data_IF_392137753528
#
_entry.id   IF_392137753528
#
_cell.length_a   1.000
_cell.length_b   1.000
_cell.length_c   1.000
_cell.angle_alpha   90.00
_cell.angle_beta   90.00
_cell.angle_gamma   90.00
#
_symmetry.space_group_name_H-M   'P 1'
#
loop_
_entity.id
_entity.type
_entity.pdbx_description
1 polymer ?
#
# COMPACT_ATOMS: atom_id res chain seq x y z
N UNK A 1 22.48 6.75 0.96
CA UNK A 1 23.16 6.63 0.37
C UNK A 1 23.41 8.51 -0.48
N UNK A 2 24.83 9.18 0.11
CA UNK A 2 24.70 10.54 -0.29
C UNK A 2 24.02 11.20 -2.11
N UNK A 3 23.08 10.81 -2.47
CA UNK A 3 22.31 11.00 -3.75
C UNK A 3 21.59 12.35 -3.08
N UNK A 4 22.44 13.25 -2.82
CA UNK A 4 21.70 14.78 -2.55
C UNK A 4 21.90 15.68 -4.26
N UNK A 5 20.33 16.19 -4.57
CA UNK A 5 20.93 16.63 -6.23
C UNK A 5 21.49 16.07 -7.04
N UNK A 6 21.98 14.81 -7.58
CA UNK A 6 22.14 13.82 -8.30
C UNK A 6 21.75 13.88 -9.69
N UNK A 7 22.15 14.16 -10.55
CA UNK A 7 21.33 15.08 -12.19
C UNK A 7 21.13 13.05 -12.29
N UNK A 8 20.43 12.62 -11.99
CA UNK A 8 20.65 11.07 -12.36
C UNK A 8 19.73 11.20 -13.83
N UNK A 9 18.89 12.01 -14.53
CA UNK A 9 18.33 12.12 -15.64
C UNK A 9 19.43 12.54 -16.73
N UNK A 10 20.12 13.76 -16.65
CA UNK A 10 20.94 13.98 -17.38
C UNK A 10 22.49 12.39 -17.52
N UNK A 11 22.73 12.12 -16.46
CA UNK A 11 23.95 11.02 -16.49
C UNK A 11 23.76 9.90 -17.40
N UNK A 12 22.29 9.52 -16.94
CA UNK A 12 22.08 8.29 -17.68
C UNK A 12 21.74 8.68 -19.55
N UNK A 13 21.51 9.79 -19.96
CA UNK A 13 21.32 10.49 -21.15
C UNK A 13 22.90 10.15 -21.34
N UNK A 14 23.70 10.84 -20.40
CA UNK A 14 25.13 10.72 -21.53
C UNK A 14 25.65 9.70 -21.53
N UNK A 15 25.24 8.38 -20.41
CA UNK A 15 25.63 7.44 -20.92
C UNK A 15 25.65 6.10 -21.42
N UNK A 16 24.07 6.33 -22.16
CA UNK A 16 23.24 5.73 -23.01
C UNK A 16 23.12 6.23 -24.47
N UNK A 17 23.06 7.12 -24.42
CA UNK A 17 22.75 8.40 -25.59
C UNK A 17 21.04 8.14 -25.82
N UNK A 18 20.39 7.98 -24.87
CA UNK A 18 19.06 7.55 -24.93
C UNK A 18 18.62 8.78 -24.25
N UNK A 19 17.54 9.36 -24.59
CA UNK A 19 16.14 10.34 -23.93
C UNK A 19 15.81 9.67 -22.47
N UNK A 20 16.30 10.28 -21.49
CA UNK A 20 15.96 9.62 -20.04
C UNK A 20 14.96 11.11 -19.13
N UNK A 21 14.39 10.15 -18.66
CA UNK A 21 12.83 10.82 -17.81
C UNK A 21 12.92 10.42 -16.40
N UNK A 22 13.27 11.14 -15.14
CA UNK A 22 12.94 10.49 -14.18
C UNK A 22 11.58 10.57 -13.55
N UNK A 23 10.85 9.79 -13.12
CA UNK A 23 9.97 10.04 -12.58
C UNK A 23 9.80 9.19 -10.76
N UNK A 24 8.70 9.69 -10.19
CA UNK A 24 8.48 9.16 -8.70
C UNK A 24 7.75 7.20 -9.41
N UNK A 25 8.16 6.76 -8.39
CA UNK A 25 8.09 5.07 -8.58
C UNK A 25 6.54 5.11 -8.82
N UNK A 26 5.71 5.54 -7.19
CA UNK A 26 4.53 5.49 -7.26
C UNK A 26 3.66 5.83 -8.31
N UNK A 27 3.97 7.28 -8.97
CA UNK A 27 3.39 8.05 -10.14
C UNK A 27 3.69 7.14 -11.72
N UNK A 28 4.84 6.60 -11.70
CA UNK A 28 5.42 5.72 -12.85
C UNK A 28 4.96 4.37 -12.77
N UNK A 29 4.18 3.49 -11.83
CA UNK A 29 3.22 2.71 -11.64
C UNK A 29 1.84 3.11 -11.60
N UNK A 30 1.48 4.08 -11.00
CA UNK A 30 0.20 4.49 -11.71
C UNK A 30 0.21 4.58 -13.34
N UNK A 31 1.03 4.76 -13.48
CA UNK A 31 0.92 5.13 -15.39
C UNK A 31 0.55 4.34 -16.11
N UNK A 32 1.40 2.98 -15.17
CA UNK A 32 1.56 1.51 -15.98
C UNK A 32 0.18 0.85 -16.00
N UNK A 33 -0.51 0.92 -14.73
CA UNK A 33 -1.70 0.50 -14.35
C UNK A 33 -2.38 0.46 -15.47
N UNK A 34 -2.50 2.28 -15.46
CA UNK A 34 -3.52 2.87 -16.38
C UNK A 34 -3.71 2.67 -17.80
N UNK A 35 -2.34 2.49 -18.40
CA UNK A 35 -2.43 2.21 -19.78
C UNK A 35 -2.27 0.82 -19.99
N UNK A 36 -2.02 -0.03 -19.37
CA UNK A 36 -1.33 -1.40 -19.63
C UNK A 36 -2.09 -2.41 -18.91
N UNK A 37 -2.24 -2.24 -17.27
CA UNK A 37 -2.98 -2.60 -16.02
C UNK A 37 -4.16 -2.69 -16.11
N UNK A 38 -4.78 -2.57 -14.68
CA UNK A 38 -6.61 -2.78 -14.31
C UNK A 38 -7.17 -1.70 -14.38
N UNK A 39 -5.87 -0.35 -14.05
CA UNK A 39 -6.97 1.32 -14.74
C UNK A 39 -7.06 1.42 -16.36
N UNK A 40 -6.62 0.43 -17.06
CA UNK A 40 -7.37 0.72 -18.94
C UNK A 40 -9.10 1.15 -18.88
N UNK A 41 -8.96 2.31 -19.57
CA UNK A 41 -9.98 2.80 -20.11
C UNK A 41 -10.69 4.03 -18.92
N UNK A 42 -9.93 3.61 -17.93
CA UNK A 42 -10.48 5.20 -16.73
C UNK A 42 -9.96 6.16 -16.80
N UNK A 43 -10.87 7.34 -16.67
CA UNK A 43 -10.74 8.58 -16.92
C UNK A 43 -9.94 9.17 -15.41
N UNK A 44 -10.87 8.69 -14.15
CA UNK A 44 -10.49 8.97 -12.85
C UNK A 44 -9.66 7.58 -12.52
N UNK A 45 -8.16 7.71 -12.07
CA UNK A 45 -8.41 6.01 -10.61
C UNK A 45 -7.33 6.42 -10.25
N UNK A 46 -7.43 6.01 -9.18
CA UNK A 46 -6.21 6.04 -7.82
C UNK A 46 -5.87 4.71 -7.78
N UNK A 47 -4.10 4.83 -8.13
CA UNK A 47 -3.52 3.48 -7.63
C UNK A 47 -2.78 3.51 -6.65
N UNK A 48 -2.45 2.76 -5.25
CA UNK A 48 -1.78 2.42 -4.13
C UNK A 48 -0.87 0.72 -4.53
N UNK A 49 0.43 1.14 -4.28
CA UNK A 49 1.04 0.58 -4.16
C UNK A 49 1.24 -0.04 -2.72
N UNK A 50 1.20 -1.12 -2.03
CA UNK A 50 0.93 -1.71 -0.91
C UNK A 50 2.33 -2.63 -0.69
N UNK A 51 3.66 -2.15 0.07
CA UNK A 51 4.10 -3.54 0.08
C UNK A 51 5.01 -3.35 1.56
N UNK A 52 6.93 -2.69 1.44
CA UNK A 52 7.06 -2.25 2.53
C UNK A 52 6.79 -1.11 3.10
N UNK A 53 6.55 0.37 2.06
CA UNK A 53 5.89 0.93 2.44
C UNK A 53 4.49 1.57 1.88
N UNK A 54 3.40 2.34 1.52
CA UNK A 54 2.39 2.68 0.73
C UNK A 54 2.83 4.11 0.03
N UNK A 55 3.03 3.55 -1.28
CA UNK A 55 3.00 5.04 -2.42
C UNK A 55 1.74 4.57 -3.08
N UNK A 56 1.63 5.86 -4.32
CA UNK A 56 0.43 5.65 -4.80
C UNK A 56 0.68 6.47 -6.00
N UNK A 57 -0.43 6.93 -6.69
CA UNK A 57 -0.39 7.81 -8.18
C UNK A 57 -1.83 8.04 -8.12
N UNK A 58 -2.46 9.14 -8.78
CA UNK A 58 -3.98 8.93 -9.42
C UNK A 58 -3.78 9.73 -10.94
N UNK A 59 -5.04 9.47 -11.56
CA UNK A 59 -5.41 9.82 -13.05
C UNK A 59 -6.34 11.12 -12.47
N UNK A 60 -6.86 12.05 -12.67
CA UNK A 60 -7.47 12.85 -12.99
C UNK A 60 -7.98 13.24 -14.23
N UNK A 61 -8.96 13.11 -14.98
CA UNK A 61 -9.88 13.75 -15.84
C UNK A 61 -9.14 13.22 -17.56
N UNK A 62 -8.26 12.18 -17.14
CA UNK A 62 -7.63 11.41 -18.18
C UNK A 62 -6.04 11.95 -17.99
N UNK A 63 -5.56 12.54 -16.94
CA UNK A 63 -4.19 13.07 -16.99
C UNK A 63 -3.85 12.45 -15.58
N UNK A 64 -2.53 12.27 -15.84
CA UNK A 64 -1.52 11.77 -14.43
C UNK A 64 -1.50 12.74 -13.63
N UNK A 65 -1.62 12.78 -12.23
CA UNK A 65 -1.59 13.67 -11.43
C UNK A 65 0.09 13.72 -10.69
N UNK A 66 0.52 14.93 -11.29
CA UNK A 66 2.04 15.23 -10.82
C UNK A 66 2.34 16.04 -9.79
N UNK A 67 1.32 17.10 -9.48
CA UNK A 67 1.68 18.30 -8.33
C UNK A 67 2.34 19.30 -9.13
N UNK A 68 2.90 20.17 -8.11
CA UNK A 68 3.72 21.01 -8.57
C UNK A 68 5.57 20.88 -8.65
N UNK A 69 5.44 20.33 -7.79
CA UNK A 69 6.71 19.23 -7.47
C UNK A 69 7.15 17.86 -8.45
N UNK A 70 6.42 17.34 -8.86
CA UNK A 70 6.18 15.69 -9.57
C UNK A 70 6.34 14.45 -8.57
N UNK A 71 5.18 15.36 -6.84
CA UNK A 71 5.26 14.24 -6.05
C UNK A 71 3.91 14.31 -5.45
N UNK A 72 3.28 14.51 -6.46
CA UNK A 72 1.52 14.23 -6.01
C UNK A 72 1.37 12.64 -5.92
N UNK A 73 0.44 12.22 -5.22
CA UNK A 73 0.08 11.27 -4.67
C UNK A 73 0.56 10.48 -3.65
N UNK A 74 1.36 11.16 -2.64
CA UNK A 74 2.03 10.48 -1.17
C UNK A 74 0.60 10.09 -0.48
N UNK A 75 -0.48 8.87 -0.88
CA UNK A 75 -1.37 8.53 0.51
C UNK A 75 -0.59 8.16 1.21
N UNK A 76 0.32 7.54 0.90
CA UNK A 76 0.91 6.64 2.46
C UNK A 76 0.86 7.87 3.39
N UNK A 77 1.42 8.77 3.39
CA UNK A 77 1.50 10.30 4.34
C UNK A 77 0.07 10.58 4.61
N UNK A 78 -0.70 10.34 4.63
CA UNK A 78 -2.38 10.64 4.94
C UNK A 78 -2.10 10.43 6.45
N UNK A 79 -2.01 11.74 7.15
CA UNK A 79 -2.60 11.07 8.82
C UNK A 79 -3.84 10.72 8.99
N UNK A 80 -3.88 9.18 9.54
CA UNK A 80 -4.79 8.56 9.51
C UNK A 80 -5.44 8.37 11.51
N UNK A 81 -4.91 8.58 11.89
CA UNK A 81 -4.54 8.70 13.74
C UNK A 81 -3.52 9.86 14.55
N UNK A 82 -4.28 10.18 15.46
CA UNK A 82 -4.19 10.94 16.74
C UNK A 82 -2.64 10.53 16.86
N UNK A 83 -2.70 9.47 17.42
CA UNK A 83 -1.69 8.07 18.53
C UNK A 83 -1.43 7.13 17.58
N UNK A 84 -0.41 6.06 17.95
CA UNK A 84 -0.17 4.78 17.31
C UNK A 84 1.95 5.11 16.55
N UNK A 85 1.76 4.36 15.44
CA UNK A 85 2.86 4.08 15.09
C UNK A 85 3.77 5.58 14.64
N UNK A 86 5.03 5.65 14.93
CA UNK A 86 5.72 6.58 14.06
C UNK A 86 6.32 6.39 12.61
N UNK A 87 5.90 6.93 11.63
CA UNK A 87 5.79 7.01 10.37
C UNK A 87 7.56 6.63 10.29
N UNK A 88 8.08 6.55 8.64
CA UNK A 88 9.53 6.64 8.72
C UNK A 88 9.39 8.67 8.07
N UNK A 89 8.43 8.78 7.85
CA UNK A 89 8.42 10.76 7.46
C UNK A 89 8.47 11.37 8.86
N UNK A 90 8.52 10.62 10.20
CA UNK A 90 8.77 11.13 11.12
C UNK A 90 6.91 11.93 11.89
N UNK A 91 6.28 11.70 11.03
CA UNK A 91 4.57 11.81 11.83
C UNK A 91 4.01 10.63 12.05
N UNK A 92 3.12 11.26 13.58
CA UNK A 92 2.84 10.11 14.29
C UNK A 92 1.19 9.29 13.40
N UNK A 93 0.98 7.87 13.03
CA UNK A 93 -0.42 7.95 12.60
C UNK A 93 -0.70 8.13 11.13
N UNK A 94 0.61 7.76 10.30
CA UNK A 94 0.32 7.82 9.01
C UNK A 94 -0.01 6.66 8.23
N UNK A 95 -1.10 6.49 7.52
CA UNK A 95 -1.20 6.00 6.45
C UNK A 95 -0.69 4.07 6.21
N UNK A 96 0.39 4.81 5.89
CA UNK A 96 1.67 3.69 5.59
C UNK A 96 2.16 3.02 7.13
N UNK A 97 1.88 4.20 7.82
CA UNK A 97 2.91 3.42 9.46
C UNK A 97 1.20 2.13 9.62
N UNK A 98 -0.07 2.55 9.49
CA UNK A 98 -0.73 1.67 9.73
C UNK A 98 -1.14 0.77 9.30
N UNK A 99 -1.06 0.14 7.84
CA UNK A 99 -1.08 -0.63 6.94
C UNK A 99 0.00 -0.87 5.99
N UNK A 100 1.12 -0.38 5.87
CA UNK A 100 1.75 -1.10 5.14
C UNK A 100 2.45 -2.61 5.56
N UNK A 101 3.01 -2.87 4.67
CA UNK A 101 3.54 -4.88 4.95
C UNK A 101 4.51 -4.04 6.09
N UNK A 102 5.40 -3.22 6.07
CA UNK A 102 6.10 -3.34 7.65
C UNK A 102 5.40 -3.13 8.59
N UNK A 103 4.07 -2.40 8.64
CA UNK A 103 3.06 -2.57 9.73
C UNK A 103 2.72 -3.75 9.85
N UNK A 104 2.10 -4.31 9.16
CA UNK A 104 1.61 -5.76 9.85
C UNK A 104 2.52 -6.82 9.79
N UNK A 105 3.40 -7.07 9.37
CA UNK A 105 5.30 -7.32 10.20
C UNK A 105 5.61 -7.09 11.17
N UNK A 106 5.40 -5.75 11.80
CA UNK A 106 5.42 -5.31 13.45
C UNK A 106 4.57 -5.72 14.23
N UNK A 107 2.97 -5.79 13.58
CA UNK A 107 1.92 -6.45 14.64
C UNK A 107 1.96 -8.46 14.50
N UNK A 108 2.58 -8.78 13.65
CA UNK A 108 2.88 -10.11 13.71
C UNK A 108 3.96 -10.72 13.89
N UNK A 109 5.21 -9.75 14.81
CA UNK A 109 5.90 -9.63 15.61
C UNK A 109 5.63 -9.85 17.02
N UNK A 110 4.82 -8.45 17.19
CA UNK A 110 4.09 -8.69 18.27
C UNK A 110 3.25 -9.72 19.05
N UNK A 111 2.52 -9.99 18.15
CA UNK A 111 1.78 -11.17 18.34
C UNK A 111 2.01 -12.59 18.51
N UNK A 112 3.07 -12.36 17.72
CA UNK A 112 4.36 -13.93 18.23
C UNK A 112 4.93 -13.75 19.89
N UNK A 113 5.56 -12.57 20.21
CA UNK A 113 6.19 -12.64 21.44
C UNK A 113 5.15 -12.71 22.41
N UNK A 114 4.15 -12.43 22.32
CA UNK A 114 2.90 -12.10 23.16
C UNK A 114 2.23 -13.93 23.48
N UNK A 115 2.96 -14.64 22.42
CA UNK A 115 2.80 -16.42 22.75
C UNK A 115 1.31 -16.22 21.91
N UNK A 116 0.73 -15.48 21.21
CA UNK A 116 -0.68 -15.40 20.25
C UNK A 116 -1.03 -16.22 19.32
N UNK A 117 0.14 -16.61 18.68
CA UNK A 117 0.03 -17.15 17.29
C UNK A 117 1.24 -18.58 17.52
N UNK A 118 0.65 -19.57 17.61
CA UNK A 118 1.80 -20.74 17.21
C UNK A 118 2.11 -21.23 15.38
N UNK A 119 1.14 -20.82 14.59
CA UNK A 119 1.71 -20.53 13.33
C UNK A 119 2.90 -19.86 13.11
N UNK A 120 3.00 -18.50 13.26
CA UNK A 120 4.14 -17.92 13.18
C UNK A 120 4.89 -17.98 14.19
N UNK A 121 5.04 -18.77 15.75
CA UNK A 121 6.01 -19.12 15.62
C UNK A 121 6.67 -20.21 15.31
N UNK A 122 6.24 -21.17 14.92
CA UNK A 122 6.75 -22.63 14.25
C UNK A 122 7.57 -21.85 12.96
N UNK A 123 6.81 -21.33 12.45
CA UNK A 123 6.81 -20.34 10.78
C UNK A 123 8.13 -19.78 11.18
N UNK A 124 8.48 -18.75 12.36
CA UNK A 124 10.22 -18.47 12.53
C UNK A 124 11.41 -19.51 12.95
N UNK A 125 10.60 -20.63 13.51
CA UNK A 125 11.41 -21.75 14.19
C UNK A 125 11.93 -22.37 12.60
N UNK A 126 11.27 -22.89 11.48
CA UNK A 126 11.46 -23.37 10.26
C UNK A 126 12.42 -22.81 9.49
N UNK A 127 12.19 -21.26 9.38
CA UNK A 127 12.61 -19.99 8.39
C UNK A 127 14.42 -20.04 8.79
N UNK A 128 15.15 -20.73 9.83
CA UNK A 128 15.95 -20.68 9.83
C UNK A 128 17.40 -19.70 8.89
N UNK A 129 16.81 -19.88 8.05
CA UNK A 129 17.55 -18.96 7.13
C UNK A 129 17.19 -17.85 6.64
N UNK A 130 15.59 -17.24 6.99
CA UNK A 130 15.84 -15.56 6.63
C UNK A 130 15.53 -14.51 8.21
N UNK A 131 15.49 -15.87 9.31
CA UNK A 131 15.63 -14.78 10.45
C UNK A 131 14.04 -14.10 10.83
N UNK A 132 12.95 -14.08 10.14
CA UNK A 132 12.24 -12.62 10.18
C UNK A 132 10.55 -13.42 9.90
N UNK A 133 9.51 -13.32 10.30
CA UNK A 133 8.30 -13.47 9.76
C UNK A 133 8.29 -11.91 8.94
N UNK A 134 7.31 -12.05 7.98
CA UNK A 134 6.80 -11.47 6.79
C UNK A 134 5.09 -11.38 6.42
N UNK A 135 4.46 -10.55 6.01
CA UNK A 135 3.39 -10.26 5.13
C UNK A 135 2.75 -11.53 4.93
N UNK A 136 3.77 -12.13 4.08
CA UNK A 136 3.33 -13.80 3.51
C UNK A 136 3.20 -14.48 4.39
N UNK A 137 3.69 -14.72 5.42
CA UNK A 137 3.94 -15.81 6.43
C UNK A 137 2.24 -15.79 7.37
N UNK A 138 1.94 -14.33 7.79
CA UNK A 138 0.72 -14.13 8.03
C UNK A 138 -0.89 -14.37 7.02
N UNK A 139 -0.81 -13.79 5.77
CA UNK A 139 -1.93 -14.54 4.90
C UNK A 139 -1.86 -16.24 4.75
N UNK A 140 -0.38 -16.97 4.52
CA UNK A 140 -0.54 -18.16 4.93
C UNK A 140 -1.12 -18.78 6.09
N UNK A 141 -0.82 -18.15 7.27
CA UNK A 141 -1.31 -18.72 8.54
C UNK A 141 -2.67 -18.42 8.84
N UNK A 142 -3.19 -17.34 8.19
CA UNK A 142 -4.74 -17.48 8.09
C UNK A 142 -5.45 -18.25 7.68
N UNK A 143 -4.81 -18.26 5.95
CA UNK A 143 -5.46 -19.33 4.86
C UNK A 143 -5.05 -21.00 5.80
N UNK A 144 -4.20 -21.10 6.79
CA UNK A 144 -4.11 -22.19 7.68
C UNK A 144 -5.35 -22.47 8.91
N UNK A 145 -6.15 -21.37 8.81
CA UNK A 145 -6.91 -21.17 10.00
C UNK A 145 -6.20 -20.59 11.35
N UNK A 146 -5.10 -20.12 11.39
CA UNK A 146 -4.74 -19.41 12.58
C UNK A 146 -5.72 -18.43 12.67
N UNK A 147 -5.84 -18.06 14.54
CA UNK A 147 -7.19 -17.31 14.74
C UNK A 147 -6.38 -15.99 14.62
N UNK A 148 -4.73 -15.57 15.07
CA UNK A 148 -4.09 -14.69 15.20
C UNK A 148 -3.75 -13.80 14.00
N UNK A 149 -3.48 -15.20 12.87
CA UNK A 149 -3.26 -14.47 11.37
C UNK A 149 -4.33 -13.89 11.02
N UNK A 150 -5.79 -14.47 11.18
CA UNK A 150 -6.99 -13.96 11.08
C UNK A 150 -7.68 -12.80 11.39
N UNK A 151 -7.48 -12.45 12.48
CA UNK A 151 -7.01 -11.15 13.53
C UNK A 151 -6.41 -10.29 12.49
N UNK A 152 -5.27 -10.31 12.33
CA UNK A 152 -4.19 -9.53 11.67
C UNK A 152 -4.18 -9.14 10.60
N UNK A 153 -5.27 -10.04 9.56
CA UNK A 153 -5.71 -9.65 8.39
C UNK A 153 -6.71 -8.66 8.11
N UNK A 154 -7.83 -9.47 9.29
CA UNK A 154 -8.89 -8.66 9.47
C UNK A 154 -8.35 -7.11 9.64
N UNK A 155 -7.54 -6.91 10.58
CA UNK A 155 -7.13 -5.23 10.94
C UNK A 155 -6.48 -4.81 9.95
N UNK A 156 -5.66 -4.97 9.60
CA UNK A 156 -5.15 -4.65 8.23
C UNK A 156 -6.09 -4.31 7.20
N UNK A 157 -6.97 -5.21 6.32
CA UNK A 157 -8.40 -5.20 5.69
C UNK A 157 -9.11 -3.43 6.43
N UNK A 158 -9.06 -3.17 7.91
CA UNK A 158 -9.60 -1.88 7.58
C UNK A 158 -9.20 -0.74 7.63
N UNK A 159 -7.83 -0.75 8.19
CA UNK A 159 -7.12 0.31 8.12
C UNK A 159 -6.53 0.47 6.33
N UNK A 160 -6.43 -0.74 5.57
CA UNK A 160 -6.82 -0.10 4.34
C UNK A 160 -8.05 0.40 3.87
N UNK A 161 -9.66 -0.39 4.22
CA UNK A 161 -10.05 -0.02 3.87
C UNK A 161 -10.45 1.80 3.90
N UNK A 162 -10.25 1.96 5.24
CA UNK A 162 -10.40 3.60 5.76
C UNK A 162 -9.07 4.59 4.75
N UNK A 163 -8.28 4.29 4.41
CA UNK A 163 -7.19 4.90 3.79
C UNK A 163 -7.79 4.92 2.34
N UNK A 164 -8.15 3.57 1.62
CA UNK A 164 -8.73 3.56 0.31
C UNK A 164 -10.40 4.84 0.33
N UNK A 165 -10.76 4.48 1.30
CA UNK A 165 -12.38 5.65 1.32
C UNK A 165 -11.81 7.36 1.66
N UNK A 166 -10.69 7.72 2.33
CA UNK A 166 -10.23 8.31 2.71
C UNK A 166 -9.85 9.06 0.83
N UNK A 167 -8.73 8.59 -0.06
CA UNK A 167 -8.43 8.77 -1.54
C UNK A 167 -9.69 8.66 -2.22
N UNK A 168 -10.34 7.91 -1.65
CA UNK A 168 -12.00 7.70 -2.90
C UNK A 168 -12.45 9.05 -2.32
N UNK A 169 -12.80 9.71 -1.99
CA UNK A 169 -13.34 11.53 -1.54
C UNK A 169 -12.26 12.22 -2.26
N UNK A 170 -11.01 12.04 -1.96
CA UNK A 170 -10.17 12.77 -2.20
C UNK A 170 -10.04 13.01 -3.86
N UNK A 171 -10.30 11.83 -4.80
CA UNK A 171 -10.31 11.88 -6.08
C UNK A 171 -11.72 11.75 -6.62
N UNK A 172 -12.37 11.36 -5.86
CA UNK A 172 -13.68 10.45 -7.10
C UNK A 172 -13.37 9.67 -7.48
N UNK A 173 -12.75 8.94 -7.93
CA UNK A 173 -12.23 7.61 -8.76
C UNK A 173 -13.34 6.63 -9.00
N UNK A 174 -13.35 6.61 -10.55
CA UNK A 174 -13.85 5.42 -11.15
C UNK A 174 -13.87 3.73 -10.72
N UNK A 175 -12.55 3.46 -10.64
CA UNK A 175 -11.91 2.68 -9.78
C UNK A 175 -10.55 2.94 -8.17
N UNK A 176 -10.30 2.32 -7.88
CA UNK A 176 -9.30 1.79 -7.03
C UNK A 176 -8.25 0.98 -7.52
N UNK A 177 -7.17 0.94 -7.87
CA UNK A 177 -6.53 -0.14 -8.11
C UNK A 177 -5.15 -0.32 -7.27
N UNK A 178 -5.43 -1.68 -6.38
CA UNK A 178 -4.38 -2.20 -5.45
C UNK A 178 -3.08 -2.82 -5.71
N UNK A 179 -1.56 -2.56 -6.19
CA UNK A 179 -0.82 -3.13 -6.19
C UNK A 179 0.16 -3.65 -5.14
N UNK A 180 1.59 -4.04 -5.36
CA UNK A 180 2.80 -4.22 -4.30
C UNK A 180 2.48 -5.47 -3.66
N UNK A 181 3.69 -6.16 -2.56
CA UNK A 181 3.49 -7.24 -1.91
C UNK A 181 2.04 -7.63 -1.46
N UNK A 182 1.41 -6.75 -1.09
CA UNK A 182 0.88 -7.28 -0.36
C UNK A 182 -1.42 -7.60 -1.29
N UNK A 183 -0.43 -7.30 -2.52
CA UNK A 183 -1.82 -7.26 -3.36
C UNK A 183 -1.85 -9.15 -3.54
N UNK A 184 -1.00 -9.74 -3.04
CA UNK A 184 -0.99 -11.47 -3.21
C UNK A 184 -1.83 -11.93 -1.73
N UNK A 185 -2.60 -11.26 -1.05
CA UNK A 185 -3.51 -11.41 -0.43
C UNK A 185 -4.21 -11.22 -0.22
N UNK A 186 -4.68 -10.17 -1.69
CA UNK A 186 -6.28 -9.40 -1.93
C UNK A 186 -7.89 -10.51 -1.39
N UNK A 187 -7.14 -11.42 -1.97
CA UNK A 187 -8.46 -12.21 -1.38
C UNK A 187 -9.06 -12.62 -0.14
N UNK A 188 -8.06 -12.33 0.71
CA UNK A 188 -8.12 -12.41 2.11
C UNK A 188 -8.78 -10.79 3.07
N UNK A 189 -7.85 -10.10 2.31
CA UNK A 189 -8.07 -8.59 2.63
C UNK A 189 -9.56 -7.98 1.76
N UNK A 190 -9.86 -8.31 0.84
CA UNK A 190 -10.91 -7.96 0.16
C UNK A 190 -11.96 -7.70 0.41
N UNK A 191 -12.85 -8.67 1.35
CA UNK A 191 -14.12 -8.54 2.00
C UNK A 191 -14.23 -7.70 2.81
N UNK A 192 -13.48 -7.47 4.09
CA UNK A 192 -13.07 -6.43 4.81
C UNK A 192 -12.95 -5.06 3.88
N UNK A 193 -12.04 -4.54 3.21
CA UNK A 193 -12.01 -3.82 2.63
C UNK A 193 -12.89 -2.93 1.84
N UNK A 194 -13.93 -3.78 1.40
CA UNK A 194 -15.26 -3.25 0.58
C UNK A 194 -16.15 -2.76 1.91
N UNK A 195 -16.53 -3.94 3.23
CA UNK A 195 -17.11 -3.64 4.01
C UNK A 195 -17.01 -1.86 4.88
N UNK A 196 -15.73 -2.09 4.84
CA UNK A 196 -15.31 -0.79 4.96
C UNK A 196 -15.58 0.96 3.97
N UNK A 197 -15.73 0.25 3.05
CA UNK A 197 -15.90 1.42 1.82
C UNK A 197 -17.58 1.55 1.63
N UNK A 198 -17.93 0.55 1.95
CA UNK A 198 -19.32 -0.09 1.92
C UNK A 198 -20.24 0.89 3.03
N UNK A 199 -19.59 1.16 4.31
CA UNK A 199 -20.02 1.73 5.51
C UNK A 199 -19.61 3.03 6.07
N UNK A 200 -18.55 3.63 5.26
CA UNK A 200 -17.38 4.85 5.51
C UNK A 200 -17.71 5.58 4.62
N UNK A 201 -17.78 5.20 3.00
CA UNK A 201 -18.42 6.17 1.81
C UNK A 201 -19.27 6.64 2.09
N UNK A 202 -19.30 7.88 1.25
CA UNK A 202 -20.20 8.62 1.24
C UNK A 202 -21.05 7.82 -0.05
N UNK A 203 -22.63 7.99 -0.06
CA UNK A 203 -23.75 7.21 -0.76
C UNK A 203 -22.97 6.81 -2.48
N UNK A 204 -22.59 7.94 -3.36
CA UNK A 204 -21.83 7.96 -4.69
C UNK A 204 -21.02 6.95 -4.64
N UNK A 205 -19.82 7.00 -3.51
CA UNK A 205 -18.91 6.08 -3.72
C UNK A 205 -19.08 5.00 -3.12
N UNK A 206 -19.79 4.56 -2.63
CA UNK A 206 -20.07 2.83 -2.40
C UNK A 206 -20.14 1.76 -2.35
N UNK A 207 -19.62 1.76 -4.20
CA UNK A 207 -19.62 0.55 -5.57
C UNK A 207 -17.97 0.89 -6.02
N UNK A 208 -17.62 1.79 -5.74
CA UNK A 208 -16.33 2.05 -6.43
C UNK A 208 -15.46 0.74 -5.93
N UNK A 209 -15.25 0.32 -6.94
CA UNK A 209 -14.36 -0.88 -7.14
C UNK A 209 -12.73 -0.66 -6.84
N UNK A 210 -12.66 -1.66 -6.30
CA UNK A 210 -11.08 -1.66 -5.59
C UNK A 210 -10.38 -3.10 -6.18
#
# INVERSE_FOLDING_TARGET
PGWNDFPVGDELSARTDLPVRVENDGIAAALGEWRHGAGRGARNMVYLTVSTGIGGGAVVDGRLLRGHKGIAGHIGHMKMAQEGPVCHCGVVGCFEALASGTALKQRAIAAMKASKSSYLATRLASTAQRGVVDARDVFDGARAGDQHCLHLVAEEAIYLGQGITSAIHMFSPERVVLGGGLSHGFDLLAPGIHDVIRRDAMMPFRTVPV
#
